data_IF_760955239975
#
_entry.id   IF_760955239975
#
_cell.length_a   1.000
_cell.length_b   1.000
_cell.length_c   1.000
_cell.angle_alpha   90.00
_cell.angle_beta   90.00
_cell.angle_gamma   90.00
#
_symmetry.space_group_name_H-M   'P 1'
#
loop_
_entity.id
_entity.type
_entity.pdbx_description
1 polymer ?
#
# COMPACT_ATOMS: atom_id res chain seq x y z
N UNK A 1 -18.96 -5.07 19.07
CA UNK A 1 -19.70 -4.28 18.38
C UNK A 1 -19.10 -3.36 17.66
N UNK A 2 -17.67 -2.80 17.64
CA UNK A 2 -17.05 -1.86 17.07
C UNK A 2 -17.11 -3.09 15.82
N UNK A 3 -16.60 -3.96 15.96
CA UNK A 3 -16.02 -5.09 15.03
C UNK A 3 -17.01 -5.13 13.79
N UNK A 4 -18.33 -5.45 14.30
CA UNK A 4 -19.35 -5.68 13.52
C UNK A 4 -19.76 -4.67 12.49
N UNK A 5 -19.81 -3.63 13.54
CA UNK A 5 -20.13 -2.17 11.90
C UNK A 5 -18.85 -2.03 11.68
N UNK A 6 -17.67 -2.12 11.81
CA UNK A 6 -16.29 -2.18 11.04
C UNK A 6 -16.23 -3.10 9.75
N UNK A 7 -16.80 -4.38 9.86
CA UNK A 7 -16.88 -5.37 8.81
C UNK A 7 -18.11 -5.21 8.01
N UNK A 8 -19.34 -4.96 8.45
CA UNK A 8 -20.08 -4.25 7.57
C UNK A 8 -20.15 -3.16 6.62
N UNK A 9 -19.82 -2.38 6.96
CA UNK A 9 -18.89 -0.86 6.37
C UNK A 9 -18.50 -1.03 5.56
N UNK A 10 -17.17 -1.73 6.02
CA UNK A 10 -15.67 -2.50 4.74
C UNK A 10 -16.90 -3.19 3.50
N UNK A 11 -17.57 -4.44 4.21
CA UNK A 11 -18.31 -5.98 3.06
C UNK A 11 -19.04 -4.71 2.26
N UNK A 12 -19.92 -3.66 2.46
CA UNK A 12 -20.67 -2.44 1.72
C UNK A 12 -19.73 -1.25 1.30
N UNK A 13 -18.76 -1.09 2.03
CA UNK A 13 -17.73 0.04 0.99
C UNK A 13 -17.53 -0.73 -0.10
N UNK A 14 -17.73 0.38 -1.41
CA UNK A 14 -17.74 0.22 -2.98
C UNK A 14 -16.13 -0.08 -3.18
N UNK A 15 -15.25 -1.09 -2.64
CA UNK A 15 -13.74 -0.98 -2.84
C UNK A 15 -13.69 -0.63 -4.59
N UNK A 16 -12.94 0.64 -4.50
CA UNK A 16 -12.44 0.48 -6.00
C UNK A 16 -11.86 -0.22 -6.55
N UNK A 17 -11.19 -1.85 -6.10
CA UNK A 17 -10.67 -3.04 -6.55
C UNK A 17 -11.75 -3.24 -7.71
N UNK A 18 -13.08 -3.14 -7.48
CA UNK A 18 -14.47 -4.01 -8.00
C UNK A 18 -14.55 -3.11 -9.39
N UNK A 19 -13.35 -2.02 -9.87
CA UNK A 19 -14.00 -1.51 -10.91
C UNK A 19 -12.90 -1.54 -11.97
N UNK A 20 -11.99 -2.13 -11.87
CA UNK A 20 -10.86 -2.60 -12.31
C UNK A 20 -11.88 -3.83 -13.77
N UNK A 21 -12.35 -4.53 -13.25
CA UNK A 21 -13.66 -5.47 -13.46
C UNK A 21 -13.90 -4.52 -14.75
N UNK A 22 -14.68 -3.41 -14.57
CA UNK A 22 -15.38 -2.53 -15.59
C UNK A 22 -14.75 -1.54 -16.40
N UNK A 23 -13.27 -1.88 -16.93
CA UNK A 23 -12.27 -1.59 -17.46
C UNK A 23 -12.68 -1.94 -19.10
N UNK A 24 -12.72 -0.91 -20.12
CA UNK A 24 -12.84 -1.74 -21.34
C UNK A 24 -12.14 -2.14 -21.73
N UNK A 25 -11.51 -3.23 -22.49
CA UNK A 25 -11.23 -4.35 -23.55
C UNK A 25 -9.93 -3.67 -23.43
N UNK A 26 -9.57 -2.61 -24.39
CA UNK A 26 -8.64 -2.09 -25.01
C UNK A 26 -7.36 -1.69 -24.04
N UNK A 27 -7.65 -1.32 -23.31
CA UNK A 27 -6.67 -0.75 -21.98
C UNK A 27 -5.76 -1.72 -21.19
N UNK A 28 -6.74 -3.00 -21.01
CA UNK A 28 -5.91 -3.83 -21.04
C UNK A 28 -4.67 -4.86 -22.00
N UNK A 29 -5.48 -4.50 -23.34
CA UNK A 29 -4.36 -4.60 -24.81
C UNK A 29 -3.15 -3.52 -24.39
N UNK A 30 -3.67 -2.41 -24.27
CA UNK A 30 -2.74 -1.42 -24.41
C UNK A 30 -1.65 -1.56 -23.04
N UNK A 31 -1.73 -2.20 -21.81
CA UNK A 31 -1.40 -2.30 -20.82
C UNK A 31 -0.38 -3.32 -21.06
N UNK A 32 -0.44 -4.57 -21.44
CA UNK A 32 0.22 -5.70 -22.19
C UNK A 32 0.82 -5.57 -22.84
N UNK A 33 0.67 -4.66 -23.36
CA UNK A 33 1.79 -4.17 -25.04
C UNK A 33 2.97 -3.06 -24.01
N UNK A 34 2.30 -2.34 -23.12
CA UNK A 34 3.59 -1.53 -22.73
C UNK A 34 4.02 -2.67 -21.18
N UNK A 35 3.50 -3.29 -20.67
CA UNK A 35 4.38 -4.77 -19.94
C UNK A 35 5.48 -5.74 -20.68
N UNK A 36 4.86 -5.79 -21.82
CA UNK A 36 5.96 -6.68 -22.39
C UNK A 36 7.58 -5.78 -23.03
N UNK A 37 7.13 -4.19 -23.47
CA UNK A 37 7.81 -3.36 -23.53
C UNK A 37 8.39 -3.63 -22.38
N UNK A 38 8.72 -3.33 -21.12
CA UNK A 38 9.06 -3.27 -20.32
C UNK A 38 10.13 -4.73 -20.04
N UNK A 39 9.54 -5.69 -19.97
CA UNK A 39 10.31 -6.67 -20.23
C UNK A 39 11.51 -6.98 -20.99
N UNK A 40 11.05 -6.59 -21.99
CA UNK A 40 11.86 -6.76 -23.57
C UNK A 40 13.04 -5.59 -23.28
N UNK A 41 12.90 -4.55 -22.33
CA UNK A 41 13.90 -3.89 -21.73
C UNK A 41 14.70 -3.99 -21.14
N UNK A 42 14.14 -4.49 -20.03
CA UNK A 42 14.66 -4.98 -18.78
C UNK A 42 15.82 -6.21 -19.22
N UNK A 43 15.51 -6.97 -20.40
CA UNK A 43 16.26 -8.12 -20.74
C UNK A 43 17.45 -7.60 -21.35
N UNK A 44 17.41 -6.60 -22.59
CA UNK A 44 18.45 -5.93 -23.03
C UNK A 44 19.24 -5.23 -22.12
N UNK A 45 19.07 -4.45 -21.19
CA UNK A 45 19.80 -3.87 -19.91
C UNK A 45 20.56 -4.84 -19.56
N UNK A 46 19.69 -6.19 -19.25
CA UNK A 46 21.25 -6.97 -18.52
C UNK A 46 22.11 -8.03 -19.63
N UNK A 47 21.48 -8.00 -20.82
CA UNK A 47 22.41 -8.49 -21.95
C UNK A 47 23.21 -7.80 -22.32
N UNK A 48 23.43 -6.37 -22.17
CA UNK A 48 24.05 -5.37 -22.81
C UNK A 48 24.56 -4.47 -22.11
N UNK A 49 24.88 -4.25 -20.55
CA UNK A 49 25.26 -3.34 -19.58
C UNK A 49 24.80 -1.84 -19.97
N UNK A 50 24.24 -1.83 -20.98
CA UNK A 50 23.46 -0.42 -21.40
C UNK A 50 22.74 0.44 -20.86
N UNK A 51 23.29 1.45 -20.04
CA UNK A 51 22.10 2.45 -19.71
C UNK A 51 21.12 2.67 -19.66
N UNK A 52 21.25 3.07 -21.21
CA UNK A 52 20.08 3.81 -21.86
C UNK A 52 18.91 2.69 -22.36
N UNK A 53 19.21 1.52 -22.17
CA UNK A 53 17.64 0.70 -22.49
C UNK A 53 16.84 0.98 -20.51
N UNK A 54 17.85 1.21 -19.22
CA UNK A 54 17.29 1.30 -17.92
C UNK A 54 16.34 2.64 -17.73
N UNK A 55 17.18 3.79 -18.47
CA UNK A 55 16.18 4.88 -18.91
C UNK A 55 14.92 4.54 -19.62
N UNK A 56 14.96 4.21 -20.65
CA UNK A 56 13.76 3.31 -21.68
C UNK A 56 12.71 2.84 -20.56
N UNK A 57 13.32 1.51 -19.95
CA UNK A 57 12.59 0.53 -19.43
C UNK A 57 11.53 1.68 -18.39
N UNK A 58 12.39 2.92 -17.69
CA UNK A 58 11.72 3.55 -16.63
C UNK A 58 10.39 4.56 -17.35
N UNK A 59 10.56 5.28 -18.58
CA UNK A 59 9.70 5.46 -19.24
C UNK A 59 8.60 4.89 -19.47
N UNK A 60 9.02 3.62 -20.08
CA UNK A 60 7.58 2.46 -20.58
C UNK A 60 7.29 2.68 -19.00
N UNK A 61 7.47 2.04 -17.79
CA UNK A 61 7.17 1.97 -16.70
C UNK A 61 5.81 2.93 -16.54
N UNK A 62 6.03 4.35 -16.11
CA UNK A 62 5.78 5.31 -16.05
C UNK A 62 4.58 5.52 -16.65
N UNK A 63 4.64 5.42 -18.30
CA UNK A 63 3.53 5.34 -18.96
C UNK A 63 2.63 4.28 -18.56
N UNK A 64 2.98 3.12 -18.66
CA UNK A 64 1.44 2.21 -18.27
C UNK A 64 1.59 2.32 -16.93
N UNK A 65 2.02 2.75 -15.84
CA UNK A 65 1.31 3.02 -14.48
C UNK A 65 0.16 4.47 -14.83
N UNK A 66 1.17 5.17 -15.59
CA UNK A 66 -0.20 6.69 -15.43
C UNK A 66 -1.27 6.38 -16.57
N UNK A 67 -0.87 5.65 -17.77
CA UNK A 67 -2.02 5.32 -18.45
C UNK A 67 -3.46 4.26 -17.49
N UNK A 68 -2.81 3.13 -16.89
CA UNK A 68 -3.55 2.00 -16.66
C UNK A 68 -4.67 3.34 -15.25
N UNK A 69 -3.62 3.82 -14.64
CA UNK A 69 -4.47 4.31 -13.37
C UNK A 69 -4.90 5.51 -14.07
N UNK A 70 -4.90 6.43 -14.92
CA UNK A 70 -6.23 7.26 -15.58
C UNK A 70 -7.37 6.36 -15.80
N UNK A 71 -7.02 5.69 -16.98
CA UNK A 71 -8.45 4.90 -17.22
C UNK A 71 -9.03 3.98 -16.26
N UNK A 72 -8.53 3.71 -14.95
CA UNK A 72 -9.62 3.09 -13.93
C UNK A 72 -9.76 4.04 -13.35
N UNK A 73 -9.53 5.25 -12.81
CA UNK A 73 -9.85 6.76 -12.43
C UNK A 73 -11.04 6.89 -12.86
N UNK A 74 -11.13 7.50 -14.67
CA UNK A 74 -12.18 7.47 -15.44
C UNK A 74 -13.20 6.20 -15.34
N UNK A 75 -12.76 5.62 -15.30
CA UNK A 75 -14.09 4.30 -14.86
C UNK A 75 -14.69 4.13 -13.51
N UNK A 76 -14.24 4.67 -12.39
CA UNK A 76 -14.36 4.69 -11.24
C UNK A 76 -15.69 6.13 -11.30
N UNK A 77 -15.42 7.34 -11.79
CA UNK A 77 -15.72 8.33 -11.69
C UNK A 77 -16.88 7.95 -12.27
N UNK A 78 -17.03 7.30 -13.64
CA UNK A 78 -18.17 6.84 -14.86
C UNK A 78 -19.54 6.05 -14.44
N UNK A 79 -18.81 5.46 -13.02
CA UNK A 79 -19.67 4.26 -12.49
C UNK A 79 -20.37 4.53 -10.78
N UNK A 80 -19.33 5.80 -10.29
CA UNK A 80 -19.90 6.01 -8.88
C UNK A 80 -19.95 7.12 -8.53
N UNK A 81 -19.66 8.60 -10.06
CA UNK A 81 -20.31 9.44 -9.71
C UNK A 81 -19.55 10.52 -9.13
N UNK A 82 -19.74 11.80 -8.67
CA UNK A 82 -18.34 12.98 -8.43
C UNK A 82 -17.83 12.42 -6.78
N UNK A 83 -17.16 13.02 -6.58
CA UNK A 83 -16.67 12.39 -5.12
C UNK A 83 -17.54 13.06 -3.70
N UNK A 84 -18.83 13.91 -4.11
CA UNK A 84 -19.72 13.91 -3.65
C UNK A 84 -20.98 12.90 -3.45
N UNK A 85 -20.83 12.12 -4.31
CA UNK A 85 -22.26 11.22 -4.72
C UNK A 85 -21.44 9.89 -4.43
N UNK A 86 -19.88 9.43 -4.22
CA UNK A 86 -19.49 8.58 -2.97
C UNK A 86 -19.51 8.73 -1.71
N UNK A 87 -19.19 10.62 -1.32
CA UNK A 87 -19.41 10.78 -0.02
C UNK A 87 -20.74 10.57 0.84
N UNK A 88 -22.17 10.67 -0.30
CA UNK A 88 -23.37 11.06 0.17
C UNK A 88 -23.59 9.10 0.34
N UNK A 89 -22.94 8.47 -0.61
CA UNK A 89 -23.73 6.84 -1.11
C UNK A 89 -22.89 6.36 0.61
N UNK A 90 -21.70 6.40 1.09
CA UNK A 90 -20.86 6.23 2.20
C UNK A 90 -21.79 6.62 3.74
N UNK A 91 -22.07 7.98 3.71
CA UNK A 91 -22.93 8.27 4.58
C UNK A 91 -24.42 7.82 4.93
N UNK A 92 -25.31 7.68 3.87
CA UNK A 92 -26.17 6.81 3.52
C UNK A 92 -25.88 5.28 3.87
N UNK A 93 -24.87 4.50 3.85
CA UNK A 93 -24.63 3.43 4.05
C UNK A 93 -24.27 2.97 5.63
N UNK A 94 -23.15 4.16 5.85
CA UNK A 94 -23.34 4.11 7.72
C UNK A 94 -24.53 4.35 8.40
N UNK A 95 -25.46 4.70 7.96
CA UNK A 95 -26.48 5.24 8.71
C UNK A 95 -27.79 4.20 8.39
N UNK A 96 -27.86 3.42 7.43
CA UNK A 96 -28.41 1.76 6.97
C UNK A 96 -27.86 0.86 8.60
N UNK A 97 -26.48 0.85 8.43
CA UNK A 97 -25.48 -0.28 9.46
C UNK A 97 -26.43 1.01 10.87
N UNK A 98 -25.73 2.13 11.44
CA UNK A 98 -25.98 2.25 12.72
C UNK A 98 -27.92 1.70 12.75
N UNK A 99 -28.60 1.87 11.90
CA UNK A 99 -30.23 1.80 12.04
C UNK A 99 -30.47 -0.31 12.43
N UNK A 100 -29.76 -0.44 11.66
CA UNK A 100 -29.73 -2.38 11.36
C UNK A 100 -29.57 -2.59 12.68
N UNK A 101 -28.07 -1.82 13.51
CA UNK A 101 -27.64 -3.00 14.83
C UNK A 101 -28.34 -1.60 15.93
N UNK A 102 -29.11 -0.79 15.43
CA UNK A 102 -30.13 -0.49 16.37
C UNK A 102 -29.64 1.07 17.42
N UNK A 103 -28.64 1.61 16.50
CA UNK A 103 -27.41 2.64 16.95
C UNK A 103 -28.14 3.82 16.73
N UNK A 104 -28.96 4.69 17.42
CA UNK A 104 -29.92 5.72 17.18
C UNK A 104 -29.58 6.65 18.28
N UNK A 105 -28.95 6.54 19.22
CA UNK A 105 -28.27 7.47 20.36
C UNK A 105 -26.84 8.19 19.79
N UNK A 106 -26.83 9.59 19.66
CA UNK A 106 -25.57 10.30 20.14
C UNK A 106 -24.39 9.58 20.79
N UNK A 107 -24.80 8.68 22.29
CA UNK A 107 -23.44 8.76 23.51
C UNK A 107 -23.24 7.37 23.20
N UNK A 108 -24.38 6.31 22.04
CA UNK A 108 -23.82 5.02 21.14
C UNK A 108 -22.59 5.14 20.30
N UNK A 109 -22.86 6.65 19.18
CA UNK A 109 -22.07 6.38 18.53
C UNK A 109 -20.27 7.61 19.19
N UNK A 110 -20.65 8.19 20.22
CA UNK A 110 -19.69 8.38 20.77
C UNK A 110 -19.11 7.41 21.68
N UNK A 111 -20.03 6.16 21.99
CA UNK A 111 -18.74 5.04 22.89
C UNK A 111 -18.18 4.42 21.32
N UNK A 112 -18.48 4.21 20.33
CA UNK A 112 -18.27 3.54 19.63
C UNK A 112 -16.27 4.30 18.76
N UNK A 113 -16.56 6.08 18.58
CA UNK A 113 -15.74 6.48 18.29
C UNK A 113 -14.46 6.68 19.50
N UNK A 114 -15.05 6.48 20.69
CA UNK A 114 -13.94 6.04 22.04
C UNK A 114 -13.09 4.43 21.81
N UNK A 115 -14.10 3.99 21.54
CA UNK A 115 -13.97 2.28 21.34
C UNK A 115 -12.79 2.43 20.08
N UNK A 116 -12.72 3.09 19.05
CA UNK A 116 -11.99 3.54 18.01
C UNK A 116 -10.63 4.15 17.98
N UNK A 117 -11.08 4.89 19.15
CA UNK A 117 -9.45 5.80 19.33
C UNK A 117 -8.55 4.62 20.27
N UNK A 118 -9.12 4.13 21.52
CA UNK A 118 -8.78 2.83 22.16
C UNK A 118 -7.87 1.94 21.18
N UNK A 119 -8.40 1.37 19.82
CA UNK A 119 -7.69 0.40 19.23
C UNK A 119 -6.40 0.78 18.25
N UNK A 120 -6.99 2.41 17.56
CA UNK A 120 -6.27 2.70 16.68
C UNK A 120 -4.64 2.87 16.88
N UNK A 121 -4.35 2.80 17.95
CA UNK A 121 -2.60 2.96 18.08
C UNK A 121 -1.84 1.57 18.40
N UNK A 122 -2.49 0.78 18.45
CA UNK A 122 -2.43 -1.09 18.61
C UNK A 122 -2.34 -1.31 17.06
N UNK A 123 -2.88 -0.79 16.35
CA UNK A 123 -3.37 -1.38 14.95
C UNK A 123 -2.52 -1.12 14.39
N UNK A 124 -1.69 0.12 14.47
CA UNK A 124 -0.07 0.41 13.55
C UNK A 124 0.69 -0.63 13.82
N UNK A 125 0.80 -1.35 13.38
CA UNK A 125 1.71 -3.05 13.24
C UNK A 125 2.94 -2.33 12.61
N UNK A 126 3.34 -1.62 11.27
CA UNK A 126 4.13 -1.44 10.81
C UNK A 126 5.23 -0.57 11.62
N UNK A 127 4.83 0.20 12.57
CA UNK A 127 6.14 0.67 13.45
C UNK A 127 6.34 -0.43 14.39
N UNK A 128 5.85 -1.38 14.76
CA UNK A 128 5.98 -2.21 15.67
C UNK A 128 6.85 -2.87 14.56
N UNK A 129 6.68 -3.91 13.76
CA UNK A 129 7.37 -4.56 12.93
C UNK A 129 8.79 -4.00 12.67
N UNK A 130 9.09 -2.93 12.21
CA UNK A 130 9.84 -1.53 11.79
C UNK A 130 11.25 -1.96 12.67
N UNK A 131 10.48 -1.46 14.31
CA UNK A 131 11.80 -1.45 15.15
C UNK A 131 12.16 -2.38 15.54
N UNK A 132 11.85 -4.10 15.33
CA UNK A 132 12.24 -5.20 15.45
C UNK A 132 13.02 -5.59 14.49
N UNK A 133 12.73 -5.54 12.93
CA UNK A 133 13.13 -5.80 12.09
C UNK A 133 15.04 -5.27 12.19
N UNK A 134 14.55 -3.32 12.38
CA UNK A 134 16.07 -2.78 12.23
C UNK A 134 16.91 -3.36 14.06
N UNK A 135 16.22 -3.74 14.60
CA UNK A 135 17.02 -3.72 15.69
C UNK A 135 17.65 -5.15 15.54
N UNK A 136 17.29 -6.24 15.38
CA UNK A 136 17.44 -7.68 15.09
C UNK A 136 18.46 -7.65 13.82
N UNK A 137 18.13 -6.42 12.43
CA UNK A 137 19.22 -6.41 11.68
C UNK A 137 20.10 -5.03 11.77
N UNK A 138 20.32 -4.97 12.90
CA UNK A 138 21.50 -4.15 13.02
C UNK A 138 22.81 -4.87 13.88
N UNK A 139 21.78 -5.76 14.82
CA UNK A 139 22.79 -6.61 15.81
C UNK A 139 22.95 -7.96 15.14
N UNK A 140 23.03 -8.39 13.98
CA UNK A 140 23.20 -9.42 13.09
C UNK A 140 23.96 -9.59 11.98
N UNK A 141 23.58 -8.04 10.99
CA UNK A 141 23.97 -7.90 9.93
C UNK A 141 25.38 -7.57 9.82
N UNK A 142 25.25 -6.30 10.57
CA UNK A 142 26.76 -5.67 10.63
C UNK A 142 27.37 -6.59 11.05
N UNK A 143 27.95 -7.30 11.96
CA UNK A 143 29.12 -8.33 12.31
C UNK A 143 29.50 -9.04 11.52
N UNK A 144 28.24 -9.97 10.80
CA UNK A 144 28.23 -10.83 9.68
C UNK A 144 28.87 -10.54 8.75
N UNK A 145 28.50 -8.79 8.04
CA UNK A 145 29.48 -8.17 7.26
C UNK A 145 30.77 -8.09 7.15
N UNK A 146 31.04 -7.81 8.52
CA UNK A 146 32.17 -6.96 8.94
C UNK A 146 33.39 -8.38 8.96
N UNK A 147 32.44 -9.96 9.47
CA UNK A 147 33.34 -10.85 9.51
C UNK A 147 33.77 -12.13 8.06
N UNK A 148 32.66 -11.89 7.69
CA UNK A 148 32.71 -11.98 5.60
C UNK A 148 33.37 -11.64 5.52
N UNK A 149 33.62 -9.87 5.36
CA UNK A 149 33.98 -9.08 4.39
C UNK A 149 35.71 -9.16 5.06
N UNK A 150 36.04 -9.53 6.26
CA UNK A 150 37.56 -9.64 6.34
C UNK A 150 38.14 -11.26 6.19
N UNK A 151 37.25 -12.28 6.47
CA UNK A 151 37.47 -13.38 5.88
C UNK A 151 38.19 -13.47 4.34
N UNK A 152 36.97 -12.63 3.22
CA UNK A 152 37.53 -12.61 2.10
C UNK A 152 38.97 -12.19 1.74
N UNK A 153 38.98 -10.39 2.44
CA UNK A 153 40.33 -10.12 2.16
C UNK A 153 41.23 -10.91 2.05
N UNK A 154 41.14 -11.74 3.72
CA UNK A 154 42.50 -12.58 4.38
C UNK A 154 42.82 -13.53 3.33
N UNK A 155 41.64 -14.29 2.83
CA UNK A 155 41.47 -15.65 2.09
C UNK A 155 42.08 -15.85 0.46
N UNK A 156 41.71 -14.52 0.02
CA UNK A 156 41.97 -14.33 -1.83
C UNK A 156 42.63 -13.07 -2.06
N UNK A 157 43.41 -13.05 -3.08
CA UNK A 157 44.37 -12.17 -3.45
C UNK A 157 43.49 -10.93 -4.25
N UNK A 158 42.24 -11.74 -4.62
CA UNK A 158 41.11 -10.68 -5.26
C UNK A 158 40.03 -10.28 -4.52
N UNK A 159 40.31 -10.58 -3.09
CA UNK A 159 39.16 -10.09 -1.65
C UNK A 159 38.74 -8.95 -2.00
N UNK A 160 39.58 -7.75 -2.25
CA UNK A 160 38.85 -6.83 -2.52
C UNK A 160 37.96 -6.55 -3.48
N UNK A 161 38.12 -7.28 -4.61
CA UNK A 161 36.57 -7.24 -5.37
C UNK A 161 35.37 -7.92 -5.11
N UNK A 162 35.38 -8.60 -4.58
CA UNK A 162 34.84 -10.06 -3.52
C UNK A 162 33.91 -9.22 -2.33
N UNK A 163 34.92 -8.32 -1.48
CA UNK A 163 34.06 -7.26 -0.62
C UNK A 163 33.44 -6.27 -1.28
N UNK A 164 33.95 -5.74 -2.11
CA UNK A 164 33.10 -4.82 -3.07
C UNK A 164 31.63 -5.36 -3.59
N UNK A 165 31.87 -6.16 -4.14
CA UNK A 165 30.89 -7.65 -4.71
C UNK A 165 29.46 -7.98 -3.58
N UNK A 166 30.11 -8.11 -2.36
CA UNK A 166 29.38 -8.31 -1.46
C UNK A 166 27.90 -6.59 -0.37
N UNK A 167 29.33 -6.06 -0.60
CA UNK A 167 28.75 -4.16 -0.10
C UNK A 167 27.37 -4.10 -1.62
N UNK A 168 27.81 -4.00 -3.16
CA UNK A 168 26.91 -3.65 -3.65
C UNK A 168 25.55 -4.90 -3.42
N UNK A 169 25.90 -6.24 -3.16
CA UNK A 169 24.68 -6.90 -2.93
C UNK A 169 23.72 -6.36 -1.89
N UNK A 170 24.46 -6.19 -0.64
CA UNK A 170 23.59 -5.23 0.52
C UNK A 170 23.39 -4.05 -0.10
N UNK A 171 23.27 -3.17 -0.71
CA UNK A 171 23.01 -1.72 -1.21
C UNK A 171 21.92 -2.45 -2.20
N UNK A 172 21.69 -3.52 -2.58
CA UNK A 172 20.82 -3.62 -3.84
C UNK A 172 19.38 -4.44 -2.66
N UNK A 173 19.65 -4.80 -1.83
CA UNK A 173 18.61 -5.52 -0.87
C UNK A 173 18.10 -4.43 -0.16
N UNK A 174 19.04 -3.40 0.48
CA UNK A 174 18.39 -2.08 0.81
C UNK A 174 17.20 -1.45 0.31
N UNK A 175 17.73 -1.25 -1.01
CA UNK A 175 16.95 -0.74 -2.33
C UNK A 175 15.35 -1.30 -2.58
N UNK A 176 15.42 -2.70 -2.23
CA UNK A 176 14.41 -3.34 -2.62
C UNK A 176 13.97 -3.53 -1.39
N UNK A 177 13.88 -3.55 0.13
CA UNK A 177 13.83 -3.39 1.21
C UNK A 177 12.78 -1.30 0.92
N UNK A 178 13.76 -0.74 0.10
CA UNK A 178 12.71 1.02 0.56
C UNK A 178 11.86 1.20 -0.78
N UNK A 179 11.47 0.26 -2.04
CA UNK A 179 10.41 -0.07 -2.76
C UNK A 179 9.58 -1.12 -1.96
N UNK A 180 9.72 -2.06 -1.47
CA UNK A 180 8.95 -3.00 -0.63
C UNK A 180 8.00 -2.22 0.42
N UNK A 181 8.85 -1.91 0.80
CA UNK A 181 8.19 -0.81 2.56
C UNK A 181 7.11 -0.43 2.06
N UNK A 182 6.75 0.41 1.53
CA UNK A 182 5.25 1.04 1.20
C UNK A 182 4.35 0.36 0.22
N UNK A 183 4.65 -0.94 0.08
CA UNK A 183 3.58 -1.95 -0.33
C UNK A 183 3.24 -2.58 0.97
N UNK A 184 4.17 -3.10 1.70
CA UNK A 184 4.10 -3.59 3.00
C UNK A 184 3.31 -2.58 3.84
N UNK A 185 3.65 -1.77 4.58
CA UNK A 185 2.95 -0.71 5.31
C UNK A 185 1.31 -0.78 4.60
N UNK A 186 1.30 -0.27 3.52
CA UNK A 186 0.18 -0.38 3.03
C UNK A 186 -1.18 -1.78 3.12
N UNK A 187 -0.17 -2.92 3.51
CA UNK A 187 -1.47 -4.16 4.01
C UNK A 187 -0.94 -4.56 4.66
N UNK A 188 -0.23 -3.75 5.93
CA UNK A 188 0.01 -4.11 7.14
C UNK A 188 -0.99 -2.73 8.24
N UNK A 189 -0.50 -1.92 7.85
CA UNK A 189 -1.31 -0.86 8.11
C UNK A 189 -2.94 -0.73 7.52
N UNK A 190 -3.73 -1.54 6.82
CA UNK A 190 -4.64 -1.57 5.85
C UNK A 190 -5.90 -1.42 7.25
N UNK A 191 -5.46 -2.14 8.47
CA UNK A 191 -6.33 -2.06 9.24
C UNK A 191 -6.88 -0.76 10.09
N UNK A 192 -5.53 -0.40 10.27
CA UNK A 192 -5.37 0.91 10.76
C UNK A 192 -6.19 2.25 9.86
N UNK A 193 -5.50 2.21 8.68
CA UNK A 193 -6.42 3.31 7.45
C UNK A 193 -7.76 2.74 7.77
N UNK A 194 -8.33 1.36 7.92
CA UNK A 194 -9.57 1.60 7.41
C UNK A 194 -10.54 1.73 9.25
N UNK A 195 -9.65 1.19 9.69
CA UNK A 195 -10.56 2.29 11.65
C UNK A 195 -10.01 3.78 11.13
N UNK A 196 -9.75 4.21 10.65
CA UNK A 196 -9.49 5.69 10.63
C UNK A 196 -10.77 5.91 9.86
N UNK A 197 -10.53 5.66 9.10
CA UNK A 197 -11.74 6.02 7.73
C UNK A 197 -13.20 6.18 8.77
N UNK A 198 -13.14 4.79 9.37
CA UNK A 198 -14.87 4.36 9.61
C UNK A 198 -14.85 5.58 10.73
N UNK A 199 -13.68 6.00 11.53
CA UNK A 199 -14.32 6.88 12.82
C UNK A 199 -14.65 8.63 11.92
N UNK A 200 -13.65 8.23 11.42
CA UNK A 200 -13.96 9.94 10.28
C UNK A 200 -15.40 9.92 9.50
N UNK A 201 -16.03 8.20 9.11
CA UNK A 201 -17.43 8.50 8.87
C UNK A 201 -18.99 8.81 10.22
N UNK A 202 -18.06 7.90 11.16
CA UNK A 202 -18.98 7.80 12.37
C UNK A 202 -19.31 9.30 12.95
N UNK A 203 -17.96 10.20 12.93
CA UNK A 203 -18.03 11.73 12.86
C UNK A 203 -19.00 12.45 12.07
N UNK A 204 -19.30 11.85 11.21
CA UNK A 204 -19.56 13.01 9.99
C UNK A 204 -21.10 12.57 10.15
N UNK A 205 -21.51 11.49 10.78
CA UNK A 205 -22.70 10.92 10.87
C UNK A 205 -23.07 11.94 11.91
N UNK A 206 -22.45 11.66 12.86
CA UNK A 206 -22.79 12.34 14.77
C UNK A 206 -23.16 13.96 14.07
N UNK A 207 -22.10 14.72 13.06
CA UNK A 207 -22.79 16.20 13.21
C UNK A 207 -23.88 16.61 12.13
N UNK A 208 -24.09 15.31 11.29
CA UNK A 208 -25.47 15.34 10.32
C UNK A 208 -26.43 15.35 11.11
N UNK A 209 -26.53 14.32 11.98
CA UNK A 209 -28.07 13.68 12.56
C UNK A 209 -28.26 13.94 13.41
N UNK A 210 -27.11 14.72 14.47
CA UNK A 210 -27.57 14.69 16.19
C UNK A 210 -27.24 16.38 16.40
N UNK A 211 -26.29 16.98 15.50
CA UNK A 211 -25.93 18.22 15.92
C UNK A 211 -26.72 19.83 15.28
N UNK A 212 -27.74 19.11 14.20
CA UNK A 212 -28.43 20.24 13.43
C UNK A 212 -29.44 21.51 14.88
#
# INVERSE_FOLDING_TARGET
MLWLVYEDYFKQNVSMKFFVRYLKWYVWVISLILLAGILFFFYKSFNTQNGWYFVIECVFAALSGGYFGYETRKSVLSNIGDNTDVFEHNIISMRNILKQRKIDNMEQIDLLINQINEEIPELKLSDKFRKSVYTIGTALLVPSISLISKWLLDSYDEGIYMVVMVLAIVMMLIGLFYIIKPLLESVIDSPYKKMKVLKRMLEDVKMLDYLK
#
